data_IF_922925080269
#
_entry.id   IF_922925080269
#
_cell.length_a   1.000
_cell.length_b   1.000
_cell.length_c   1.000
_cell.angle_alpha   90.00
_cell.angle_beta   90.00
_cell.angle_gamma   90.00
#
_symmetry.space_group_name_H-M   'P 1'
#
loop_
_entity.id
_entity.type
_entity.pdbx_description
1 polymer ?
#
# COMPACT_ATOMS: atom_id res chain seq x y z
N UNK A 1 -45.17 44.81 -26.79
CA UNK A 1 -46.31 44.79 -25.47
C UNK A 1 -44.89 44.26 -24.35
N UNK A 2 -44.32 45.01 -23.85
CA UNK A 2 -42.75 44.99 -23.09
C UNK A 2 -43.61 45.71 -21.69
N UNK A 3 -43.71 44.03 -20.78
CA UNK A 3 -44.40 44.24 -19.15
C UNK A 3 -43.41 44.74 -18.34
N UNK A 4 -43.09 45.95 -17.97
CA UNK A 4 -42.40 46.30 -16.94
C UNK A 4 -42.42 44.82 -15.64
N UNK A 5 -41.21 44.62 -15.31
CA UNK A 5 -40.27 43.91 -14.46
C UNK A 5 -40.57 45.45 -12.87
N UNK A 6 -41.44 44.90 -11.94
CA UNK A 6 -41.34 45.22 -11.03
C UNK A 6 -40.32 44.46 -9.64
N UNK A 7 -39.65 45.28 -9.27
CA UNK A 7 -38.17 44.94 -8.47
C UNK A 7 -39.23 44.47 -6.85
N UNK A 8 -39.16 43.03 -6.68
CA UNK A 8 -39.23 43.22 -4.86
C UNK A 8 -38.67 42.45 -4.69
N UNK A 9 -37.92 43.22 -3.49
CA UNK A 9 -36.44 42.54 -2.83
C UNK A 9 -36.98 41.46 -2.23
N UNK A 10 -36.85 40.60 -2.05
CA UNK A 10 -36.25 39.06 -1.70
C UNK A 10 -35.49 39.32 -0.51
N UNK A 11 -36.07 39.74 0.94
CA UNK A 11 -35.38 39.02 2.09
C UNK A 11 -34.88 37.58 1.95
N UNK A 12 -33.69 37.26 2.06
CA UNK A 12 -32.95 35.94 2.31
C UNK A 12 -33.39 35.56 4.12
N UNK A 13 -33.02 33.97 4.15
CA UNK A 13 -33.51 32.95 4.73
C UNK A 13 -32.60 33.32 6.40
N UNK A 14 -33.29 34.13 6.97
CA UNK A 14 -32.48 34.10 8.09
C UNK A 14 -31.11 33.45 8.81
N UNK A 15 -30.38 34.54 9.29
CA UNK A 15 -29.89 34.48 10.65
C UNK A 15 -30.13 34.72 11.86
N UNK A 16 -30.61 33.71 11.97
CA UNK A 16 -31.10 33.69 13.76
C UNK A 16 -29.80 33.71 14.70
N UNK A 17 -29.64 34.50 15.67
CA UNK A 17 -28.81 34.37 16.19
C UNK A 17 -29.44 33.30 17.73
N UNK A 18 -27.81 32.66 17.69
CA UNK A 18 -28.03 31.44 18.04
C UNK A 18 -28.07 31.34 19.70
N UNK A 19 -27.48 32.96 19.92
CA UNK A 19 -27.99 33.13 21.67
C UNK A 19 -29.14 33.15 22.13
N UNK A 20 -30.23 33.43 21.18
CA UNK A 20 -31.52 34.16 22.17
C UNK A 20 -32.15 32.65 22.57
N UNK A 21 -32.82 32.67 23.76
CA UNK A 21 -33.51 31.53 24.13
C UNK A 21 -34.66 31.47 23.29
N UNK A 22 -35.17 30.51 22.56
CA UNK A 22 -35.92 29.82 21.93
C UNK A 22 -37.45 29.39 22.38
N UNK A 23 -38.21 30.50 22.70
CA UNK A 23 -39.22 29.81 23.28
C UNK A 23 -40.72 29.43 22.28
N UNK A 24 -41.23 28.43 23.01
CA UNK A 24 -42.95 28.08 22.67
C UNK A 24 -43.68 28.73 22.32
N UNK A 25 -44.18 28.95 21.12
CA UNK A 25 -45.62 30.10 20.73
C UNK A 25 -46.62 29.29 21.60
N UNK A 26 -46.69 27.96 22.16
CA UNK A 26 -47.99 27.47 23.03
C UNK A 26 -47.93 28.03 24.19
N UNK A 27 -47.05 27.60 24.74
CA UNK A 27 -46.81 27.54 26.23
C UNK A 27 -45.92 28.02 26.87
N UNK A 28 -44.91 28.73 26.14
CA UNK A 28 -43.81 29.27 26.90
C UNK A 28 -42.21 28.86 27.46
N UNK A 29 -42.46 26.82 27.13
CA UNK A 29 -41.73 26.21 27.39
C UNK A 29 -40.61 26.57 26.82
N UNK A 30 -39.56 25.46 26.57
CA UNK A 30 -38.37 25.89 26.23
C UNK A 30 -38.71 25.00 24.45
N UNK A 31 -38.41 26.00 23.19
CA UNK A 31 -38.35 25.69 22.37
C UNK A 31 -37.57 24.26 21.57
N UNK A 32 -37.77 23.30 20.59
CA UNK A 32 -36.73 22.37 20.64
C UNK A 32 -36.48 22.40 18.96
N UNK A 33 -37.19 23.73 18.53
CA UNK A 33 -37.06 24.11 17.14
C UNK A 33 -38.79 24.30 16.43
N UNK A 34 -38.60 24.34 14.92
CA UNK A 34 -39.88 24.35 14.38
C UNK A 34 -40.01 22.81 13.94
N UNK A 35 -41.57 22.77 14.68
CA UNK A 35 -42.32 21.69 14.30
C UNK A 35 -44.33 22.26 13.51
N UNK A 36 -44.26 21.47 12.32
CA UNK A 36 -45.44 21.76 11.58
C UNK A 36 -45.88 23.03 11.53
N UNK A 37 -44.64 23.67 10.92
CA UNK A 37 -44.27 25.09 10.34
C UNK A 37 -44.37 25.89 11.73
N UNK A 38 -44.08 25.92 12.96
CA UNK A 38 -44.00 26.30 14.21
C UNK A 38 -42.72 26.41 15.40
N UNK A 39 -42.29 27.40 15.79
CA UNK A 39 -41.31 27.10 17.04
C UNK A 39 -42.14 26.69 18.23
N UNK A 40 -42.26 25.30 18.60
CA UNK A 40 -42.40 24.64 19.57
C UNK A 40 -41.64 23.72 20.63
N UNK A 41 -42.34 23.23 21.44
CA UNK A 41 -41.57 22.34 22.38
C UNK A 41 -42.35 20.88 21.90
N UNK A 42 -41.46 20.04 22.09
CA UNK A 42 -41.84 18.31 22.25
C UNK A 42 -43.15 18.29 22.83
N UNK A 43 -43.63 18.87 23.52
CA UNK A 43 -44.78 18.69 24.34
C UNK A 43 -45.74 19.47 23.41
N UNK A 44 -45.85 20.11 22.74
CA UNK A 44 -46.88 20.78 22.03
C UNK A 44 -47.01 20.09 20.95
N UNK A 45 -45.63 20.08 20.17
CA UNK A 45 -45.57 19.31 18.48
C UNK A 45 -46.41 17.71 18.88
N UNK A 46 -45.93 16.97 20.03
CA UNK A 46 -47.16 15.60 19.99
C UNK A 46 -48.24 15.68 20.49
N UNK A 47 -48.54 16.83 21.02
CA UNK A 47 -50.47 17.15 21.40
C UNK A 47 -50.92 17.46 19.96
N UNK A 48 -50.02 18.15 19.36
CA UNK A 48 -50.83 18.94 18.25
C UNK A 48 -50.87 17.49 16.82
N UNK A 49 -49.68 16.74 16.99
CA UNK A 49 -49.62 16.03 16.13
C UNK A 49 -50.84 14.60 16.37
N UNK A 50 -51.07 14.59 17.65
CA UNK A 50 -51.80 13.64 18.68
C UNK A 50 -53.36 14.10 17.74
N UNK A 51 -53.63 15.17 18.21
CA UNK A 51 -55.39 15.92 18.08
C UNK A 51 -55.50 16.06 17.01
N UNK A 52 -54.52 16.24 15.87
CA UNK A 52 -55.25 16.09 14.51
C UNK A 52 -55.01 14.56 13.85
N UNK A 53 -54.46 13.76 13.99
CA UNK A 53 -54.30 12.84 13.45
C UNK A 53 -55.56 11.78 13.67
N UNK A 54 -55.93 12.19 15.44
CA UNK A 54 -57.40 11.31 15.86
C UNK A 54 -58.56 12.20 15.70
N UNK A 55 -58.40 13.82 14.56
CA UNK A 55 -59.31 14.31 14.69
C UNK A 55 -60.04 14.50 15.52
N UNK A 56 -59.47 15.01 17.20
CA UNK A 56 -59.58 14.89 18.22
C UNK A 56 -60.82 16.73 18.11
N UNK A 57 -61.91 16.56 18.87
CA UNK A 57 -62.61 17.19 19.49
C UNK A 57 -62.83 17.99 20.77
N UNK A 58 -62.46 18.87 21.22
CA UNK A 58 -62.13 19.49 22.64
C UNK A 58 -63.44 20.78 23.45
N UNK A 59 -63.79 20.73 24.31
CA UNK A 59 -64.83 21.61 24.47
C UNK A 59 -63.67 21.87 25.68
N UNK A 60 -63.83 23.23 25.60
CA UNK A 60 -63.44 23.78 27.28
C UNK A 60 -64.45 23.64 27.60
N UNK A 61 -63.66 23.85 29.05
CA UNK A 61 -64.46 24.22 30.29
C UNK A 61 -64.33 24.98 31.32
N UNK A 62 -64.05 26.20 30.28
CA UNK A 62 -64.46 27.41 31.04
C UNK A 62 -64.73 28.23 29.87
N UNK A 63 -64.12 29.96 29.74
CA UNK A 63 -64.98 30.99 28.79
C UNK A 63 -64.22 30.48 27.22
N UNK A 64 -63.44 29.65 26.40
CA UNK A 64 -62.79 29.51 25.55
C UNK A 64 -61.37 30.08 24.92
N UNK A 65 -61.08 31.01 26.36
CA UNK A 65 -59.99 31.69 26.52
C UNK A 65 -58.92 31.47 27.27
N UNK A 66 -58.98 30.54 27.43
CA UNK A 66 -57.42 29.72 28.96
C UNK A 66 -55.95 30.52 28.10
N UNK A 67 -55.19 31.29 28.74
CA UNK A 67 -54.00 31.48 28.56
C UNK A 67 -53.17 30.08 28.85
N UNK A 68 -52.63 29.78 27.69
CA UNK A 68 -51.50 28.61 27.89
C UNK A 68 -50.37 28.39 28.42
N UNK A 69 -49.79 28.30 29.33
CA UNK A 69 -48.35 28.36 29.97
C UNK A 69 -47.71 26.67 30.23
N UNK A 70 -46.33 26.35 30.39
CA UNK A 70 -45.58 25.35 30.65
C UNK A 70 -46.55 24.54 31.67
N UNK A 71 -47.05 25.44 32.76
CA UNK A 71 -47.52 24.91 33.95
C UNK A 71 -48.74 24.31 33.72
N UNK A 72 -49.90 25.61 32.76
CA UNK A 72 -51.47 24.94 33.13
C UNK A 72 -51.78 24.22 31.45
N UNK A 73 -50.69 24.38 30.55
CA UNK A 73 -51.05 23.36 29.21
C UNK A 73 -51.65 22.58 29.24
N UNK A 74 -52.32 21.50 30.21
CA UNK A 74 -52.96 20.19 30.49
C UNK A 74 -54.60 20.34 30.90
N UNK A 75 -54.68 21.69 31.67
CA UNK A 75 -56.29 21.65 32.24
C UNK A 75 -57.17 21.92 31.31
N UNK A 76 -56.11 22.63 29.52
CA UNK A 76 -57.47 22.97 28.82
C UNK A 76 -57.01 22.78 27.43
N UNK A 77 -57.87 21.41 26.85
CA UNK A 77 -57.24 20.95 25.74
C UNK A 77 -57.56 21.40 24.24
N UNK A 78 -58.56 22.11 24.61
CA UNK A 78 -59.35 23.00 23.22
C UNK A 78 -59.32 23.88 23.01
N UNK A 79 -58.70 25.09 24.41
CA UNK A 79 -57.65 26.44 24.32
C UNK A 79 -56.03 26.03 23.91
N UNK A 80 -55.81 24.95 24.16
CA UNK A 80 -54.47 24.75 23.79
C UNK A 80 -54.29 23.75 22.39
N UNK A 81 -55.38 23.50 21.50
CA UNK A 81 -55.49 23.07 20.26
C UNK A 81 -55.28 23.77 19.23
N UNK A 82 -56.84 25.08 19.94
CA UNK A 82 -56.77 26.25 19.36
C UNK A 82 -55.53 27.14 19.02
N UNK A 83 -54.52 27.48 20.29
CA UNK A 83 -52.96 27.94 20.27
C UNK A 83 -52.26 27.58 19.42
N UNK A 84 -52.51 26.13 19.33
CA UNK A 84 -51.08 25.30 18.12
C UNK A 84 -51.62 26.27 16.61
N UNK A 85 -53.18 26.03 16.51
CA UNK A 85 -53.43 26.29 15.04
C UNK A 85 -53.21 28.11 15.03
N UNK A 86 -53.29 28.72 15.80
CA UNK A 86 -53.49 30.00 16.11
C UNK A 86 -52.00 30.89 15.18
N UNK A 87 -50.66 29.92 16.24
CA UNK A 87 -49.64 30.42 16.13
C UNK A 87 -48.90 29.47 14.57
N UNK A 88 -49.43 29.22 13.85
CA UNK A 88 -49.27 29.03 12.41
C UNK A 88 -49.00 26.90 12.50
N UNK A 89 -49.05 26.31 13.77
CA UNK A 89 -48.96 24.74 13.55
C UNK A 89 -49.99 24.41 12.28
N UNK A 90 -49.74 23.52 11.19
CA UNK A 90 -49.73 22.95 10.12
C UNK A 90 -50.39 21.22 10.19
N UNK A 91 -51.58 20.90 9.69
CA UNK A 91 -51.44 19.81 9.61
C UNK A 91 -50.92 18.90 8.49
N UNK A 92 -50.97 19.40 7.40
CA UNK A 92 -50.34 19.34 6.25
C UNK A 92 -48.94 18.76 6.20
N UNK A 93 -48.12 19.06 7.38
CA UNK A 93 -47.37 18.70 7.72
C UNK A 93 -47.02 17.38 8.71
N UNK A 94 -48.09 16.58 9.03
CA UNK A 94 -48.14 15.27 9.78
C UNK A 94 -48.26 14.91 8.72
N UNK A 95 -47.08 13.56 8.69
CA UNK A 95 -47.06 12.25 7.67
C UNK A 95 -48.30 11.38 7.80
N UNK A 96 -48.57 11.26 6.59
CA UNK A 96 -49.94 9.98 6.86
C UNK A 96 -49.25 8.59 7.43
N UNK A 97 -49.89 7.60 8.01
CA UNK A 97 -49.83 6.04 8.03
C UNK A 97 -49.04 5.57 7.30
N UNK A 98 -49.37 5.88 5.44
CA UNK A 98 -48.95 5.63 4.22
C UNK A 98 -47.69 5.89 4.51
N UNK A 99 -47.14 7.09 4.29
CA UNK A 99 -46.19 7.91 4.01
C UNK A 99 -45.20 7.48 5.10
N UNK A 100 -45.21 7.14 6.10
CA UNK A 100 -44.59 6.71 7.22
C UNK A 100 -43.90 5.48 7.46
N UNK A 101 -45.10 4.58 6.60
CA UNK A 101 -44.57 3.13 6.37
C UNK A 101 -43.90 3.37 5.08
N UNK A 102 -43.82 3.85 4.14
CA UNK A 102 -43.22 4.16 2.75
C UNK A 102 -41.54 4.43 3.10
N UNK A 103 -41.59 5.30 4.17
CA UNK A 103 -40.36 6.25 4.90
C UNK A 103 -39.42 4.55 5.38
N UNK A 104 -40.57 4.01 6.64
CA UNK A 104 -39.55 2.66 6.79
C UNK A 104 -39.32 1.47 5.92
N UNK A 105 -40.75 1.38 5.02
CA UNK A 105 -39.60 0.21 4.43
C UNK A 105 -38.19 0.99 3.29
N UNK A 106 -38.28 2.36 2.71
CA UNK A 106 -37.03 2.76 2.06
C UNK A 106 -35.94 2.87 3.00
N UNK A 107 -36.34 2.79 4.68
CA UNK A 107 -34.88 2.48 5.05
C UNK A 107 -34.66 0.89 5.21
N UNK A 108 -35.34 0.25 5.52
CA UNK A 108 -35.54 -0.86 5.62
C UNK A 108 -34.43 -1.67 4.39
N UNK A 109 -35.37 -1.32 3.38
CA UNK A 109 -34.36 -1.49 1.64
C UNK A 109 -32.89 -1.00 2.26
N UNK A 110 -32.80 -0.04 2.17
CA UNK A 110 -31.42 0.97 2.22
C UNK A 110 -30.21 -0.37 3.32
N UNK A 111 -30.85 -0.68 4.38
CA UNK A 111 -30.08 -1.39 5.34
C UNK A 111 -29.79 -2.91 4.16
N UNK A 112 -31.18 -3.56 3.93
CA UNK A 112 -30.58 -4.51 2.71
C UNK A 112 -29.87 -4.71 1.88
N UNK A 113 -29.44 -3.48 1.40
CA UNK A 113 -29.23 -3.05 0.04
C UNK A 113 -27.64 -2.74 0.27
N UNK A 114 -27.33 -2.02 2.11
CA UNK A 114 -26.30 -1.86 2.60
C UNK A 114 -25.46 -3.40 2.96
N UNK A 115 -26.32 -3.81 3.95
CA UNK A 115 -25.73 -5.45 4.51
C UNK A 115 -25.47 -6.50 3.26
N UNK A 116 -25.89 -6.52 2.07
CA UNK A 116 -25.76 -7.32 0.92
C UNK A 116 -24.61 -6.60 -0.02
N UNK A 117 -24.05 -5.28 0.01
CA UNK A 117 -22.94 -4.94 -0.47
C UNK A 117 -21.24 -5.23 0.32
N UNK A 118 -21.99 -5.40 1.81
CA UNK A 118 -20.78 -5.67 3.09
C UNK A 118 -20.40 -7.26 2.40
N UNK A 119 -21.70 -8.07 2.72
CA UNK A 119 -21.69 -9.46 2.15
C UNK A 119 -20.82 -9.96 1.20
N UNK A 120 -21.06 -8.82 -0.17
CA UNK A 120 -19.86 -8.89 -1.35
C UNK A 120 -18.70 -8.69 -1.20
N UNK A 121 -18.01 -8.45 0.17
CA UNK A 121 -16.76 -7.83 0.04
C UNK A 121 -16.11 -8.97 0.46
N UNK A 122 -15.16 -8.96 -0.62
CA UNK A 122 -14.06 -10.01 -0.81
C UNK A 122 -13.63 -9.60 0.79
N UNK A 123 -13.09 -10.96 1.00
CA UNK A 123 -12.48 -11.55 2.74
C UNK A 123 -11.48 -12.35 2.22
N UNK A 124 -10.13 -12.50 2.91
CA UNK A 124 -9.67 -13.89 2.91
C UNK A 124 -10.29 -14.78 3.89
N UNK A 125 -10.03 -16.11 3.53
CA UNK A 125 -10.15 -17.60 4.45
C UNK A 125 -9.02 -17.75 5.46
N UNK A 126 -9.64 -18.68 5.91
CA UNK A 126 -8.36 -18.52 7.72
C UNK A 126 -7.36 -19.33 6.89
N UNK A 127 -7.38 -19.98 5.87
CA UNK A 127 -6.27 -21.07 5.36
C UNK A 127 -5.25 -19.89 4.31
N UNK A 128 -6.09 -18.82 3.34
CA UNK A 128 -4.91 -17.82 2.68
C UNK A 128 -4.28 -16.81 3.77
N UNK A 129 -5.33 -16.74 4.85
CA UNK A 129 -4.81 -15.51 6.40
C UNK A 129 -3.48 -16.33 6.69
N UNK A 130 -3.37 -17.83 6.91
CA UNK A 130 -2.82 -18.60 8.06
C UNK A 130 -1.11 -18.79 7.31
N UNK A 131 -1.28 -18.93 5.31
CA UNK A 131 -0.10 -18.75 4.69
C UNK A 131 0.55 -17.53 4.70
N UNK A 132 -0.38 -16.52 4.71
CA UNK A 132 0.52 -15.47 4.56
C UNK A 132 1.20 -15.00 6.14
N UNK A 133 0.58 -14.85 7.01
CA UNK A 133 0.76 -14.78 8.11
C UNK A 133 2.26 -15.64 8.68
N UNK A 134 2.68 -17.09 7.91
CA UNK A 134 3.66 -18.31 7.69
C UNK A 134 5.00 -17.60 7.12
N UNK A 135 4.40 -16.91 6.00
CA UNK A 135 5.24 -16.13 5.23
C UNK A 135 6.22 -14.66 5.19
N UNK A 136 5.31 -14.75 6.29
CA UNK A 136 5.32 -12.66 6.79
C UNK A 136 6.19 -12.97 7.92
N UNK A 137 6.24 -14.07 9.23
CA UNK A 137 6.93 -14.69 9.86
C UNK A 137 8.26 -15.29 9.46
N UNK A 138 8.07 -16.32 8.31
CA UNK A 138 9.46 -16.62 7.58
C UNK A 138 10.30 -15.33 7.27
N UNK A 139 9.61 -14.23 6.74
CA UNK A 139 9.99 -12.89 6.41
C UNK A 139 11.22 -12.50 7.36
N UNK A 140 10.29 -12.45 8.58
CA UNK A 140 10.97 -11.82 9.84
C UNK A 140 12.33 -12.25 10.04
N UNK A 141 11.90 -13.71 10.36
CA UNK A 141 13.05 -14.43 11.25
C UNK A 141 13.95 -14.29 10.08
N UNK A 142 14.51 -14.28 9.23
CA UNK A 142 15.25 -14.23 8.14
C UNK A 142 15.61 -13.26 7.39
N UNK A 143 15.33 -11.91 7.96
CA UNK A 143 15.66 -10.80 6.98
C UNK A 143 15.85 -9.73 8.42
N UNK A 144 16.87 -9.33 8.47
CA UNK A 144 17.35 -8.27 9.45
C UNK A 144 18.38 -7.31 8.70
N UNK A 145 16.92 -5.49 8.85
CA UNK A 145 17.38 -4.42 8.31
C UNK A 145 18.46 -4.06 9.03
N UNK A 146 18.96 -3.95 9.87
CA UNK A 146 19.58 -3.91 10.78
C UNK A 146 21.24 -4.41 10.09
N UNK A 147 20.87 -5.48 9.67
CA UNK A 147 22.13 -6.70 9.63
C UNK A 147 23.10 -7.13 10.39
N UNK A 148 22.57 -6.94 11.70
CA UNK A 148 23.49 -7.55 12.56
C UNK A 148 23.72 -8.68 12.89
N UNK A 149 23.54 -9.58 12.57
CA UNK A 149 23.85 -10.89 12.63
C UNK A 149 25.28 -11.08 10.83
N UNK A 150 25.15 -10.36 10.39
CA UNK A 150 26.34 -10.16 9.64
C UNK A 150 27.47 -9.52 9.95
N UNK A 151 28.59 -10.69 10.72
CA UNK A 151 29.49 -10.40 11.57
C UNK A 151 30.83 -11.07 10.92
N UNK A 152 30.84 -11.82 10.51
CA UNK A 152 31.80 -12.79 10.32
C UNK A 152 32.11 -12.50 8.04
N UNK A 153 33.04 -11.04 8.31
CA UNK A 153 33.07 -10.51 7.01
C UNK A 153 34.18 -10.41 7.26
N UNK A 154 35.21 -10.06 5.18
CA UNK A 154 35.58 -9.24 4.94
C UNK A 154 35.62 -8.25 4.65
N UNK A 155 36.33 -6.97 5.66
CA UNK A 155 35.84 -5.63 5.51
C UNK A 155 35.82 -5.15 4.17
N UNK A 156 34.94 -3.65 3.33
CA UNK A 156 35.00 -3.55 2.27
C UNK A 156 36.06 -2.37 1.87
N UNK A 157 36.80 -2.76 0.33
CA UNK A 157 38.05 -2.22 0.20
C UNK A 157 37.74 -0.95 -0.11
N UNK A 158 37.64 -0.18 -0.55
CA UNK A 158 36.80 1.25 -1.30
C UNK A 158 38.34 1.96 -1.06
N UNK A 159 38.86 2.55 -2.34
CA UNK A 159 39.80 3.14 -2.43
C UNK A 159 39.10 4.47 -2.75
N UNK A 160 39.68 5.43 -1.85
CA UNK A 160 39.27 6.92 -1.98
C UNK A 160 37.73 7.52 -0.73
N UNK A 161 37.35 8.34 -1.00
CA UNK A 161 36.74 8.87 0.49
C UNK A 161 35.44 8.68 0.21
N UNK A 162 34.57 7.74 1.21
CA UNK A 162 32.95 7.45 0.94
C UNK A 162 32.18 8.51 1.20
N UNK A 163 32.54 9.95 0.59
CA UNK A 163 31.77 10.69 0.79
C UNK A 163 32.33 11.86 0.12
N UNK A 164 32.02 11.87 -1.31
CA UNK A 164 31.49 13.02 -2.06
C UNK A 164 30.76 13.56 -3.57
N UNK A 165 30.71 11.58 -3.49
CA UNK A 165 29.80 11.61 -5.18
C UNK A 165 28.01 11.91 -5.11
N UNK A 166 27.62 11.77 -3.98
CA UNK A 166 26.19 11.78 -3.27
C UNK A 166 26.00 13.55 -3.70
N UNK A 167 26.65 14.40 -2.77
CA UNK A 167 26.66 15.73 -2.62
C UNK A 167 26.44 16.75 -4.17
N UNK A 168 26.55 16.20 -5.35
CA UNK A 168 26.81 16.39 -6.66
C UNK A 168 25.17 16.08 -7.05
N UNK A 169 24.38 15.08 -6.81
CA UNK A 169 23.00 14.83 -6.96
C UNK A 169 22.23 15.87 -6.28
N UNK A 170 22.47 16.32 -5.04
CA UNK A 170 21.54 17.41 -4.53
C UNK A 170 21.67 18.40 -4.96
N UNK A 171 22.82 18.94 -5.86
CA UNK A 171 23.04 20.19 -6.86
C UNK A 171 21.91 20.84 -7.55
N UNK A 172 22.14 19.13 -8.51
CA UNK A 172 20.98 19.69 -9.83
C UNK A 172 19.41 20.17 -8.96
N UNK A 173 18.94 19.83 -7.69
CA UNK A 173 17.93 20.13 -7.74
C UNK A 173 17.33 21.78 -7.03
N UNK A 174 18.69 22.27 -7.24
CA UNK A 174 17.76 23.87 -7.09
C UNK A 174 17.69 24.33 -8.19
N UNK A 175 17.72 24.29 -9.47
CA UNK A 175 17.85 25.30 -10.85
C UNK A 175 15.98 24.90 -11.58
N UNK A 176 14.88 24.36 -10.72
CA UNK A 176 13.50 24.21 -11.71
C UNK A 176 12.55 24.64 -10.83
N UNK A 177 12.54 25.10 -9.63
CA UNK A 177 11.06 26.21 -9.16
C UNK A 177 11.28 27.49 -10.34
N UNK A 178 10.84 27.03 -11.55
CA UNK A 178 9.79 28.51 -12.19
C UNK A 178 8.73 28.57 -13.03
N UNK A 179 7.70 28.63 -12.63
CA UNK A 179 6.59 29.01 -13.34
C UNK A 179 5.94 27.64 -13.40
N UNK A 180 4.25 28.10 -12.76
CA UNK A 180 3.19 27.77 -13.74
C UNK A 180 2.48 26.64 -14.44
N UNK A 181 1.29 26.45 -13.39
CA UNK A 181 0.29 25.82 -13.74
C UNK A 181 -0.35 24.77 -14.86
N UNK A 182 -1.64 24.02 -14.50
CA UNK A 182 -2.27 23.82 -15.34
C UNK A 182 -2.41 21.89 -16.01
N UNK A 183 -3.00 21.02 -15.26
CA UNK A 183 -3.67 19.83 -15.34
C UNK A 183 -3.36 19.28 -17.17
N UNK A 184 -2.54 18.20 -16.96
CA UNK A 184 -2.22 17.02 -17.40
C UNK A 184 -1.13 15.91 -17.38
N UNK A 185 -2.16 14.49 -17.75
CA UNK A 185 -1.39 13.52 -17.07
C UNK A 185 -0.28 13.57 -18.58
N UNK A 186 0.89 12.97 -17.49
CA UNK A 186 2.18 13.21 -18.27
C UNK A 186 3.10 11.54 -17.27
N UNK A 187 3.29 10.70 -17.92
CA UNK A 187 4.68 9.96 -17.26
C UNK A 187 5.73 10.51 -17.05
N UNK A 188 6.31 11.65 -16.51
CA UNK A 188 7.58 12.14 -16.71
C UNK A 188 8.52 12.18 -15.43
N UNK A 189 8.15 11.74 -14.65
CA UNK A 189 8.86 11.88 -13.33
C UNK A 189 10.07 10.93 -13.00
N UNK A 190 9.73 9.68 -14.30
CA UNK A 190 10.33 8.44 -14.01
C UNK A 190 11.57 8.30 -15.56
N UNK A 191 11.24 8.73 -16.53
CA UNK A 191 12.13 8.57 -17.21
C UNK A 191 13.40 9.56 -17.24
N UNK A 192 13.17 11.00 -16.77
CA UNK A 192 14.24 11.89 -16.08
C UNK A 192 15.07 11.15 -15.35
N UNK A 193 14.59 10.53 -14.08
CA UNK A 193 15.04 9.57 -13.04
C UNK A 193 16.21 8.49 -13.81
N UNK A 194 15.48 8.12 -14.61
CA UNK A 194 16.42 6.84 -15.10
C UNK A 194 17.78 7.24 -16.32
N UNK A 195 17.48 8.42 -17.43
CA UNK A 195 17.73 9.47 -17.82
C UNK A 195 19.10 10.00 -17.13
N UNK A 196 18.85 10.61 -15.73
CA UNK A 196 19.83 11.05 -14.74
C UNK A 196 20.41 9.76 -14.36
N UNK A 197 20.04 8.53 -14.13
CA UNK A 197 20.45 7.26 -13.84
C UNK A 197 22.08 7.05 -15.03
N UNK A 198 21.72 6.88 -16.08
CA UNK A 198 23.03 7.06 -17.41
C UNK A 198 23.64 8.16 -17.31
N UNK A 199 23.00 8.90 -16.56
CA UNK A 199 24.49 9.96 -16.67
C UNK A 199 24.87 10.32 -14.99
N UNK A 200 24.67 9.75 -13.66
CA UNK A 200 25.45 9.49 -12.83
C UNK A 200 26.16 8.14 -13.28
N UNK A 201 25.77 7.18 -14.25
CA UNK A 201 26.78 6.08 -14.49
C UNK A 201 27.60 6.39 -15.24
N UNK A 202 27.77 7.28 -16.01
CA UNK A 202 28.68 7.61 -17.07
C UNK A 202 29.66 8.85 -16.30
N UNK A 203 29.21 9.38 -14.76
CA UNK A 203 29.89 10.34 -13.78
C UNK A 203 30.63 9.25 -12.89
N UNK A 204 30.51 8.18 -12.66
CA UNK A 204 30.95 7.35 -12.16
C UNK A 204 32.17 6.01 -12.98
N UNK A 205 31.96 6.42 -14.75
CA UNK A 205 33.07 5.96 -15.46
C UNK A 205 34.02 7.21 -15.34
N UNK A 206 34.07 8.27 -15.00
CA UNK A 206 35.08 9.42 -15.86
C UNK A 206 35.63 9.88 -14.05
N UNK A 207 35.03 8.85 -12.60
CA UNK A 207 36.12 9.28 -11.85
C UNK A 207 36.92 7.72 -11.35
N UNK A 208 36.93 7.02 -13.08
CA UNK A 208 38.09 5.99 -13.18
C UNK A 208 39.21 6.14 -14.23
N UNK A 209 40.05 7.40 -13.41
CA UNK A 209 41.31 7.10 -14.25
C UNK A 209 41.36 8.19 -15.57
N UNK A 210 42.26 8.81 -15.21
CA UNK A 210 43.21 9.83 -16.25
C UNK A 210 44.38 8.36 -16.51
N UNK A 211 44.76 8.21 -17.60
CA UNK A 211 46.16 7.43 -17.53
C UNK A 211 47.52 8.43 -17.23
N UNK A 212 47.73 8.31 -16.13
CA UNK A 212 49.10 8.63 -16.20
C UNK A 212 49.75 7.69 -15.54
N UNK A 213 50.80 7.57 -15.98
CA UNK A 213 52.15 6.48 -15.77
C UNK A 213 52.37 5.84 -14.79
N UNK A 214 51.94 4.56 -14.36
CA UNK A 214 53.16 4.18 -13.42
C UNK A 214 52.51 1.91 -13.42
N UNK A 215 52.93 1.44 -13.62
CA UNK A 215 53.01 -0.22 -14.01
C UNK A 215 51.75 -0.29 -12.79
N UNK A 216 50.41 -0.37 -12.86
CA UNK A 216 49.32 -0.94 -12.36
C UNK A 216 49.19 -2.01 -12.43
N UNK A 217 49.22 -3.24 -10.71
CA UNK A 217 49.06 -4.28 -10.76
C UNK A 217 47.43 -4.73 -11.21
N UNK A 218 47.56 -6.00 -12.60
CA UNK A 218 46.19 -6.02 -13.07
C UNK A 218 45.33 -6.21 -11.72
N UNK A 219 43.95 -5.46 -11.74
CA UNK A 219 42.79 -6.21 -11.72
C UNK A 219 42.39 -6.85 -10.46
N UNK A 220 42.80 -6.01 -9.35
CA UNK A 220 42.15 -6.32 -8.07
C UNK A 220 40.76 -5.54 -7.93
N UNK A 221 39.80 -6.97 -8.65
CA UNK A 221 38.23 -7.16 -7.45
C UNK A 221 38.48 -6.45 -5.93
N UNK A 222 38.78 -5.65 -5.63
CA UNK A 222 38.74 -4.85 -4.31
C UNK A 222 37.49 -5.63 -3.56
N UNK A 223 36.02 -5.38 -4.07
CA UNK A 223 35.09 -5.71 -3.90
C UNK A 223 34.56 -6.88 -3.67
N UNK A 224 34.67 -7.95 -4.40
CA UNK A 224 34.36 -9.49 -4.42
C UNK A 224 34.41 -10.02 -3.52
N UNK A 225 35.87 -10.15 -2.15
CA UNK A 225 35.78 -10.78 -1.12
C UNK A 225 34.19 -10.31 0.14
N UNK A 226 34.39 -9.17 0.31
CA UNK A 226 33.13 -8.75 0.64
C UNK A 226 31.78 -8.79 0.13
N UNK A 227 31.46 -8.54 -1.18
CA UNK A 227 30.10 -9.29 -1.54
C UNK A 227 30.12 -10.56 -1.52
N UNK A 228 30.98 -11.30 -2.19
CA UNK A 228 31.01 -12.90 -2.21
C UNK A 228 30.71 -13.32 -0.37
N UNK A 229 30.71 -12.96 0.78
CA UNK A 229 30.35 -12.69 2.30
C UNK A 229 29.21 -12.35 2.35
N UNK A 230 28.49 -10.90 1.88
CA UNK A 230 27.29 -10.69 1.46
C UNK A 230 26.58 -11.55 1.24
N UNK A 231 26.79 -12.24 -0.05
CA UNK A 231 26.15 -12.81 -0.88
C UNK A 231 25.77 -14.43 -0.19
N UNK A 232 26.93 -15.02 0.37
CA UNK A 232 27.03 -16.21 1.45
C UNK A 232 25.66 -16.02 2.34
N UNK A 233 25.92 -14.93 2.94
CA UNK A 233 25.08 -14.40 4.43
C UNK A 233 23.61 -14.14 3.98
N UNK A 234 23.25 -14.04 2.77
CA UNK A 234 22.14 -13.73 1.29
C UNK A 234 21.48 -15.30 1.14
N UNK A 235 22.25 -15.91 1.09
CA UNK A 235 21.67 -17.09 0.59
C UNK A 235 21.51 -18.10 1.69
N UNK A 236 22.24 -17.88 2.62
CA UNK A 236 21.62 -18.25 4.39
C UNK A 236 20.54 -17.90 4.57
N UNK A 237 20.33 -16.62 4.63
CA UNK A 237 18.80 -16.68 4.81
C UNK A 237 17.78 -16.57 3.55
N UNK A 238 17.78 -16.96 3.10
CA UNK A 238 17.16 -17.91 1.52
C UNK A 238 16.59 -18.96 1.83
N UNK A 239 17.71 -20.03 2.08
CA UNK A 239 17.31 -20.77 2.66
C UNK A 239 16.64 -21.42 4.10
N UNK A 240 16.80 -20.08 5.19
CA UNK A 240 15.70 -20.03 6.43
C UNK A 240 14.51 -20.05 5.74
N UNK A 241 14.59 -18.72 4.66
CA UNK A 241 13.03 -18.28 4.51
C UNK A 241 12.66 -19.96 3.41
N UNK A 242 12.86 -20.13 2.96
CA UNK A 242 12.34 -21.32 1.97
C UNK A 242 12.00 -22.25 3.08
N UNK A 243 12.78 -22.53 3.81
CA UNK A 243 12.30 -23.93 5.13
C UNK A 243 11.42 -23.63 5.57
N UNK A 244 10.83 -22.45 5.76
CA UNK A 244 9.48 -21.92 6.49
C UNK A 244 8.54 -22.06 5.72
N UNK A 245 8.23 -22.02 4.25
CA UNK A 245 7.37 -21.99 3.03
C UNK A 245 6.60 -22.73 3.38
N UNK A 246 5.17 -22.95 3.68
CA UNK A 246 4.08 -24.23 3.71
C UNK A 246 3.97 -25.08 2.49
N UNK A 247 4.61 -26.44 2.75
CA UNK A 247 5.10 -27.27 1.14
C UNK A 247 6.09 -27.28 0.75
N UNK A 248 7.06 -26.39 1.33
CA UNK A 248 8.84 -26.43 1.22
C UNK A 248 9.47 -28.04 1.80
N UNK A 249 9.04 -28.29 3.24
CA UNK A 249 10.04 -29.30 4.34
C UNK A 249 8.98 -30.71 4.12
N UNK A 250 8.31 -30.92 5.12
CA UNK A 250 7.77 -31.87 5.55
C UNK A 250 6.53 -32.59 5.34
N UNK A 251 5.61 -31.27 5.69
CA UNK A 251 4.42 -31.11 5.16
C UNK A 251 3.79 -31.67 3.50
N UNK A 252 4.91 -31.28 2.76
CA UNK A 252 4.34 -31.94 1.26
C UNK A 252 5.07 -33.05 0.74
N UNK A 253 6.57 -33.55 1.17
CA UNK A 253 6.80 -34.68 0.69
C UNK A 253 7.79 -33.60 -0.40
N UNK A 254 8.43 -32.49 -0.67
CA UNK A 254 9.30 -32.71 -2.04
C UNK A 254 10.55 -32.95 -1.38
N UNK A 255 11.13 -33.63 -2.26
CA UNK A 255 12.14 -34.31 -2.56
C UNK A 255 13.45 -33.65 -1.70
N UNK A 256 14.44 -33.81 -1.11
CA UNK A 256 15.80 -33.22 -0.89
C UNK A 256 16.61 -32.53 -2.38
N UNK A 257 16.67 -33.12 -3.36
CA UNK A 257 16.62 -32.79 -4.67
C UNK A 257 15.91 -31.88 -5.22
N UNK A 258 14.79 -31.95 -5.63
CA UNK A 258 14.04 -30.59 -5.50
C UNK A 258 13.97 -29.66 -4.87
N UNK A 259 14.35 -29.45 -3.86
CA UNK A 259 14.58 -28.57 -2.65
C UNK A 259 15.85 -28.07 -3.27
N UNK A 260 17.10 -29.00 -3.71
CA UNK A 260 18.11 -28.30 -3.74
C UNK A 260 18.10 -27.92 -5.02
N UNK A 261 17.22 -28.13 -5.79
CA UNK A 261 17.58 -27.41 -7.28
C UNK A 261 16.26 -26.13 -7.53
N UNK A 262 15.37 -25.87 -6.28
CA UNK A 262 14.76 -24.98 -6.35
C UNK A 262 15.52 -23.44 -5.63
N UNK A 263 16.21 -24.04 -4.78
CA UNK A 263 17.45 -23.43 -3.81
C UNK A 263 18.34 -22.40 -4.84
N UNK A 264 19.03 -23.67 -5.65
CA UNK A 264 20.36 -23.59 -6.49
C UNK A 264 19.81 -22.14 -7.78
N UNK A 265 18.55 -22.56 -8.35
CA UNK A 265 18.16 -21.82 -9.14
C UNK A 265 17.80 -20.50 -8.75
N UNK A 266 17.05 -20.47 -7.51
CA UNK A 266 16.25 -19.23 -7.68
C UNK A 266 17.23 -18.81 -6.72
N UNK A 267 18.03 -18.62 -5.47
CA UNK A 267 18.69 -17.99 -4.78
C UNK A 267 19.00 -16.76 -5.17
N UNK A 268 19.86 -16.04 -6.58
CA UNK A 268 19.73 -14.88 -6.55
C UNK A 268 18.31 -14.32 -6.88
N UNK A 269 17.76 -14.55 -7.58
CA UNK A 269 16.28 -13.44 -7.63
C UNK A 269 15.68 -13.49 -6.56
N UNK A 270 15.60 -14.12 -5.79
CA UNK A 270 15.25 -14.09 -4.03
C UNK A 270 15.87 -13.25 -3.52
N UNK A 271 17.51 -12.77 -3.66
CA UNK A 271 18.22 -12.10 -3.13
C UNK A 271 18.01 -10.78 -4.00
N UNK A 272 17.77 -10.91 -5.15
CA UNK A 272 17.27 -9.01 -5.76
C UNK A 272 16.26 -8.77 -5.61
N UNK A 273 14.73 -9.70 -5.47
CA UNK A 273 13.62 -9.28 -4.79
C UNK A 273 13.71 -7.91 -3.31
N UNK A 274 14.32 -8.69 -2.33
CA UNK A 274 14.61 -9.08 -1.18
C UNK A 274 15.35 -7.36 -0.80
N UNK A 275 16.65 -7.64 -1.84
CA UNK A 275 17.22 -6.32 -1.96
C UNK A 275 16.25 -4.99 -2.38
N UNK A 276 15.25 -5.03 -2.48
CA UNK A 276 14.62 -4.02 -2.83
C UNK A 276 14.31 -3.30 -1.28
N UNK A 277 14.40 -3.97 -0.21
CA UNK A 277 13.66 -3.37 0.50
C UNK A 277 15.00 -2.77 1.24
N UNK A 278 16.24 -2.81 0.77
CA UNK A 278 17.07 -1.53 1.52
C UNK A 278 17.52 -0.70 0.48
N UNK A 279 16.78 -0.98 -0.37
CA UNK A 279 17.18 -0.03 -1.78
C UNK A 279 16.66 1.20 -1.76
N UNK A 280 17.27 2.44 -1.99
CA UNK A 280 17.19 3.63 -1.96
C UNK A 280 16.78 4.50 -3.58
N UNK A 281 15.96 5.11 -3.69
CA UNK A 281 15.15 5.77 -5.01
C UNK A 281 16.17 7.17 -4.79
N UNK A 282 16.64 7.80 -4.04
CA UNK A 282 17.24 8.75 -4.16
C UNK A 282 18.54 9.01 -4.57
N UNK A 283 19.77 8.13 -4.26
CA UNK A 283 20.76 7.77 -5.01
C UNK A 283 21.52 6.30 -5.31
N UNK A 284 19.95 5.40 -5.57
CA UNK A 284 20.29 4.18 -6.12
C UNK A 284 21.42 3.41 -5.24
N UNK A 285 21.02 2.94 -4.20
CA UNK A 285 21.94 2.60 -3.50
C UNK A 285 21.53 1.51 -2.38
N UNK A 286 21.65 0.90 -1.79
CA UNK A 286 21.31 -0.26 -1.09
C UNK A 286 22.03 0.31 0.53
N UNK A 287 21.30 0.49 1.65
CA UNK A 287 21.83 0.44 2.89
C UNK A 287 21.59 -0.73 3.59
N UNK A 288 22.70 -1.59 3.98
CA UNK A 288 22.68 -2.53 4.66
C UNK A 288 23.20 -2.86 6.11
N UNK A 289 22.67 -2.22 6.82
CA UNK A 289 22.82 -1.84 8.12
C UNK A 289 22.84 -0.59 8.48
N UNK A 290 23.12 0.39 10.15
CA UNK A 290 23.09 1.67 10.18
C UNK A 290 23.99 2.03 9.92
N UNK A 291 25.11 1.64 9.28
CA UNK A 291 26.73 2.44 9.41
C UNK A 291 26.67 3.18 7.77
N UNK A 292 27.66 3.79 7.31
CA UNK A 292 27.93 4.26 6.13
C UNK A 292 28.78 3.48 5.72
N UNK A 293 29.27 2.50 6.09
CA UNK A 293 30.22 1.84 5.70
C UNK A 293 29.63 0.35 4.43
N UNK A 294 28.06 0.10 5.20
CA UNK A 294 27.08 -0.89 4.19
C UNK A 294 26.63 -0.54 3.67
N UNK A 295 27.00 1.13 3.27
CA UNK A 295 25.89 1.43 2.20
C UNK A 295 26.82 1.03 0.40
N UNK A 296 25.89 0.32 -0.23
CA UNK A 296 26.94 -0.09 -1.69
C UNK A 296 25.98 0.69 -2.42
N UNK A 297 27.02 0.62 -3.51
CA UNK A 297 26.18 1.94 -4.88
C UNK A 297 26.57 0.67 -6.46
N UNK A 298 26.41 1.26 -7.43
CA UNK A 298 26.83 0.68 -8.49
C UNK A 298 28.27 0.01 -8.33
N UNK A 299 29.30 1.33 -8.60
CA UNK A 299 30.90 1.00 -8.46
C UNK A 299 31.09 0.11 -7.67
N UNK A 300 30.56 -0.17 -6.35
CA UNK A 300 31.31 -1.27 -5.17
C UNK A 300 30.71 -2.91 -5.83
N UNK A 301 29.93 -2.76 -6.60
CA UNK A 301 29.64 -3.95 -7.50
C UNK A 301 30.35 -4.37 -8.45
N UNK A 302 30.71 -3.51 -9.38
CA UNK A 302 31.83 -3.12 -10.20
C UNK A 302 32.94 -3.79 -10.18
N UNK A 303 33.23 -2.73 -8.62
CA UNK A 303 34.84 -3.25 -8.10
C UNK A 303 34.46 -4.83 -7.29
N UNK A 304 33.75 -5.86 -7.62
CA UNK A 304 33.33 -6.87 -7.89
C UNK A 304 33.84 -8.00 -8.83
N UNK A 305 33.61 -7.11 -10.12
CA UNK A 305 33.57 -7.82 -11.47
C UNK A 305 32.23 -8.12 -12.14
N UNK A 306 31.25 -7.04 -11.45
CA UNK A 306 30.10 -7.53 -12.46
C UNK A 306 30.24 -6.01 -13.13
N UNK A 307 29.39 -6.73 -14.72
CA UNK A 307 29.45 -5.19 -15.43
C UNK A 307 28.38 -4.61 -15.78
N UNK A 308 28.22 -3.62 -16.62
CA UNK A 308 26.86 -2.72 -16.83
C UNK A 308 25.84 -3.69 -17.23
N UNK A 309 26.24 -4.16 -18.08
CA UNK A 309 24.93 -5.27 -18.63
C UNK A 309 24.18 -6.40 -17.66
N UNK A 310 24.87 -6.33 -16.01
CA UNK A 310 24.08 -6.84 -15.04
C UNK A 310 23.17 -5.49 -14.28
N UNK A 311 23.87 -4.41 -14.27
CA UNK A 311 23.07 -3.65 -12.73
C UNK A 311 22.47 -2.06 -13.18
N UNK A 312 22.62 -2.31 -14.74
CA UNK A 312 21.54 -1.35 -15.43
C UNK A 312 20.36 -1.91 -15.24
N UNK A 313 20.17 -3.47 -15.77
CA UNK A 313 18.78 -3.86 -15.62
C UNK A 313 18.01 -4.33 -14.12
N UNK A 314 19.51 -4.61 -13.34
CA UNK A 314 19.19 -4.38 -11.92
C UNK A 314 18.67 -3.27 -11.24
N UNK A 315 18.96 -1.91 -11.45
CA UNK A 315 18.64 -1.01 -11.14
C UNK A 315 17.64 -0.54 -11.30
N UNK A 316 17.02 -0.95 -13.00
CA UNK A 316 15.58 -0.75 -13.47
C UNK A 316 14.71 -1.88 -12.86
N UNK A 317 15.28 -2.97 -12.30
CA UNK A 317 14.12 -3.81 -11.72
C UNK A 317 14.17 -3.17 -10.31
N UNK A 318 15.04 -2.86 -9.13
CA UNK A 318 14.98 -2.02 -8.10
C UNK A 318 13.74 -1.37 -8.45
N UNK A 319 14.27 -0.17 -9.10
CA UNK A 319 12.79 0.91 -9.47
C UNK A 319 11.84 0.62 -9.57
N UNK A 320 11.69 -0.63 -10.56
CA UNK A 320 10.06 -0.57 -11.27
C UNK A 320 9.40 -1.60 -10.17
N UNK A 321 10.33 -2.09 -9.13
CA UNK A 321 9.60 -2.83 -7.86
C UNK A 321 9.30 -1.96 -7.24
N UNK A 322 9.81 -0.76 -6.44
CA UNK A 322 9.38 -0.01 -5.35
C UNK A 322 7.94 1.12 -5.98
N UNK A 323 8.04 1.25 -7.33
CA UNK A 323 6.60 1.70 -7.88
C UNK A 323 5.71 0.48 -7.53
N UNK A 324 5.44 -0.37 -7.88
CA UNK A 324 4.61 -0.84 -7.21
C UNK A 324 4.35 -0.65 -5.82
N UNK A 325 5.12 -0.50 -5.33
CA UNK A 325 4.41 0.09 -3.48
C UNK A 325 3.82 -1.48 -2.78
N UNK A 326 4.60 -2.10 -2.57
CA UNK A 326 3.88 -3.81 -2.75
C UNK A 326 3.85 -3.17 -1.06
N UNK A 327 2.87 -4.03 -0.60
CA UNK A 327 2.64 -4.62 1.17
C UNK A 327 3.94 -5.77 1.32
N UNK A 328 3.99 -5.84 2.48
CA UNK A 328 5.24 -7.15 2.91
C UNK A 328 4.11 -8.61 2.35
N UNK A 329 2.83 -8.54 2.97
CA UNK A 329 2.41 -9.95 2.14
C UNK A 329 2.85 -10.26 0.67
N UNK A 330 2.18 -8.91 -0.08
CA UNK A 330 2.96 -9.33 -1.22
C UNK A 330 4.04 -9.57 -1.42
N UNK A 331 5.32 -8.72 -1.30
CA UNK A 331 6.56 -8.99 -1.35
C UNK A 331 6.46 -10.48 -1.07
N UNK A 332 6.89 -11.01 -0.06
CA UNK A 332 6.73 -12.23 0.35
C UNK A 332 6.29 -13.30 -0.20
N UNK A 333 4.95 -12.91 -0.31
CA UNK A 333 4.25 -13.96 -1.88
C UNK A 333 4.79 -14.17 -2.60
N UNK A 334 4.87 -12.96 -3.56
CA UNK A 334 6.38 -12.61 -5.01
C UNK A 334 7.32 -13.78 -4.63
N UNK A 335 7.68 -13.54 -3.37
CA UNK A 335 9.29 -14.44 -3.57
C UNK A 335 9.12 -15.47 -2.98
N UNK A 336 7.92 -16.55 -2.59
CA UNK A 336 7.85 -17.59 -2.68
C UNK A 336 7.31 -18.40 -3.63
N UNK A 337 6.44 -17.40 -4.55
CA UNK A 337 5.93 -17.97 -5.95
C UNK A 337 7.60 -18.37 -7.04
N UNK A 338 8.40 -16.94 -6.72
CA UNK A 338 9.50 -17.09 -7.62
C UNK A 338 10.33 -18.38 -6.80
N UNK A 339 10.40 -18.67 -5.98
CA UNK A 339 11.28 -19.68 -5.64
C UNK A 339 10.40 -21.33 -5.64
N UNK A 340 9.24 -21.37 -6.04
CA UNK A 340 8.69 -22.15 -6.35
C UNK A 340 8.28 -22.15 -7.76
N UNK A 341 9.55 -22.61 -8.22
CA UNK A 341 9.09 -22.14 -9.55
C UNK A 341 8.61 -24.05 -10.38
N UNK A 342 7.96 -24.41 -11.39
CA UNK A 342 8.27 -25.45 -11.98
C UNK A 342 9.44 -26.02 -12.65
N UNK A 343 9.72 -25.05 -13.59
CA UNK A 343 10.74 -24.93 -14.65
C UNK A 343 11.98 -24.67 -14.46
N UNK A 344 12.01 -25.17 -13.25
CA UNK A 344 13.65 -24.98 -12.78
C UNK A 344 14.67 -25.81 -13.11
N UNK A 345 15.92 -25.60 -13.30
CA UNK A 345 16.94 -26.92 -14.02
C UNK A 345 17.51 -27.84 -12.77
N UNK A 346 17.00 -29.16 -12.71
CA UNK A 346 17.14 -30.19 -11.81
C UNK A 346 16.29 -30.64 -11.37
N UNK A 347 14.85 -30.45 -11.17
CA UNK A 347 13.58 -30.26 -10.34
C UNK A 347 12.78 -31.90 -10.85
N UNK A 348 12.80 -32.58 -10.07
CA UNK A 348 11.90 -34.06 -10.49
C UNK A 348 10.46 -33.98 -10.87
N UNK A 349 10.13 -33.52 -9.77
CA UNK A 349 8.83 -33.36 -9.60
C UNK A 349 8.02 -32.20 -9.70
N UNK A 350 7.84 -31.77 -10.86
CA UNK A 350 7.47 -30.51 -11.53
C UNK A 350 6.00 -30.15 -10.86
N UNK A 351 4.81 -31.31 -11.63
CA UNK A 351 3.55 -31.05 -11.19
C UNK A 351 3.23 -30.87 -9.65
N UNK A 352 4.15 -31.10 -8.91
CA UNK A 352 3.87 -30.72 -7.49
C UNK A 352 4.59 -29.54 -7.35
N UNK A 353 5.20 -29.01 -7.87
CA UNK A 353 5.64 -27.73 -7.43
C UNK A 353 5.06 -26.74 -8.09
N UNK A 354 4.16 -26.93 -9.02
CA UNK A 354 3.21 -26.22 -9.95
C UNK A 354 1.99 -26.15 -9.01
N UNK A 355 1.46 -26.73 -8.75
CA UNK A 355 0.13 -26.80 -7.48
C UNK A 355 0.55 -26.15 -6.04
N UNK A 356 1.69 -26.20 -6.15
CA UNK A 356 2.35 -25.30 -4.78
C UNK A 356 2.56 -23.79 -4.97
N UNK A 357 2.95 -23.70 -6.17
CA UNK A 357 3.09 -22.13 -6.75
C UNK A 357 1.53 -21.71 -6.88
N UNK A 358 0.69 -22.15 -7.60
CA UNK A 358 -0.77 -22.37 -7.94
C UNK A 358 -1.22 -21.36 -6.73
N UNK A 359 -1.53 -22.30 -5.51
CA UNK A 359 -1.88 -22.45 -4.00
C UNK A 359 -1.33 -21.25 -3.72
N UNK A 360 -0.21 -20.71 -4.19
CA UNK A 360 0.50 -19.14 -3.36
C UNK A 360 0.05 -18.12 -4.43
N UNK A 361 -0.44 -18.13 -5.57
CA UNK A 361 -0.51 -17.51 -7.11
C UNK A 361 -2.00 -16.93 -6.10
N UNK A 362 -3.00 -17.92 -6.05
CA UNK A 362 -4.40 -17.62 -5.42
C UNK A 362 -4.59 -16.78 -4.40
N UNK A 363 -4.12 -17.11 -3.45
CA UNK A 363 -3.57 -16.67 -2.23
C UNK A 363 -2.85 -14.86 -2.18
N UNK A 364 -2.14 -14.59 -3.23
CA UNK A 364 -1.72 -13.29 -3.60
C UNK A 364 -2.66 -12.69 -4.35
N UNK A 365 -3.52 -13.43 -5.57
CA UNK A 365 -4.81 -12.84 -6.08
C UNK A 365 -5.92 -12.39 -5.26
N UNK A 366 -6.22 -13.20 -4.21
CA UNK A 366 -7.16 -13.11 -2.94
C UNK A 366 -6.53 -11.51 -2.10
N UNK A 367 -5.37 -11.51 -1.59
CA UNK A 367 -4.83 -10.46 -1.16
C UNK A 367 -4.87 -9.06 -1.50
N UNK A 368 -4.70 -9.45 -2.78
CA UNK A 368 -4.82 -8.59 -3.95
C UNK A 368 -6.16 -7.76 -4.27
N UNK A 369 -7.06 -8.40 -4.72
CA UNK A 369 -9.05 -8.05 -4.36
C UNK A 369 -9.19 -7.58 -2.92
N UNK A 370 -8.98 -7.94 -1.70
CA UNK A 370 -9.26 -7.46 -0.30
C UNK A 370 -8.93 -6.40 -0.22
N UNK A 371 -7.04 -5.90 -0.39
CA UNK A 371 -6.59 -4.75 0.10
C UNK A 371 -6.37 -4.14 -1.19
N UNK A 372 -6.33 -4.12 -2.31
CA UNK A 372 -6.64 -3.49 -3.37
C UNK A 372 -7.59 -2.72 -4.15
N UNK A 373 -8.60 -2.76 -3.91
CA UNK A 373 -10.15 -2.24 -4.91
C UNK A 373 -9.38 -1.45 -5.67
N UNK A 374 -9.43 -2.04 -6.50
CA UNK A 374 -9.10 -1.36 -8.40
C UNK A 374 -7.56 -1.58 -8.73
N UNK A 375 -6.82 -2.17 -8.09
CA UNK A 375 -5.46 -2.91 -8.77
C UNK A 375 -5.64 -3.69 -9.50
N UNK A 376 -6.90 -3.53 -10.44
CA UNK A 376 -6.89 -5.05 -11.45
C UNK A 376 -5.30 -5.96 -12.13
N UNK A 377 -4.57 -4.42 -12.29
CA UNK A 377 -3.46 -5.33 -12.97
C UNK A 377 -1.99 -5.28 -11.95
N UNK A 378 -2.38 -5.45 -10.45
CA UNK A 378 -1.40 -5.31 -9.83
C UNK A 378 -0.52 -6.69 -9.89
N UNK A 379 -1.79 -7.46 -10.37
CA UNK A 379 -0.86 -9.05 -9.86
C UNK A 379 -0.05 -9.32 -10.98
N UNK A 380 -0.42 -9.19 -11.86
CA UNK A 380 0.26 -9.08 -13.95
C UNK A 380 1.43 -8.29 -13.42
N UNK A 381 1.28 -7.34 -13.09
CA UNK A 381 2.36 -6.38 -13.01
C UNK A 381 3.76 -7.55 -11.69
N UNK A 382 2.90 -7.82 -10.91
CA UNK A 382 4.01 -8.63 -10.29
C UNK A 382 4.76 -9.92 -10.72
N UNK A 383 3.75 -10.04 -11.40
CA UNK A 383 4.30 -11.66 -12.28
C UNK A 383 5.19 -11.38 -13.34
N UNK A 384 5.85 -9.88 -14.00
CA UNK A 384 5.88 -9.60 -14.98
C UNK A 384 7.01 -9.51 -14.16
N UNK A 385 7.37 -9.08 -13.27
CA UNK A 385 8.63 -8.97 -12.27
C UNK A 385 9.33 -9.84 -12.16
N UNK A 386 8.99 -11.20 -12.36
CA UNK A 386 9.65 -12.36 -12.05
C UNK A 386 10.15 -12.58 -13.95
N UNK A 387 9.20 -12.10 -14.60
CA UNK A 387 9.74 -12.35 -15.58
C UNK A 387 11.25 -11.87 -16.49
N UNK A 388 10.89 -10.35 -15.49
CA UNK A 388 12.47 -9.49 -15.51
C UNK A 388 13.28 -10.13 -14.79
N UNK A 389 13.20 -10.80 -13.77
CA UNK A 389 14.39 -11.59 -12.63
C UNK A 389 15.25 -12.98 -13.40
N UNK A 390 13.98 -13.45 -14.76
CA UNK A 390 14.86 -14.97 -15.46
C UNK A 390 15.96 -14.08 -16.39
N UNK A 391 15.88 -12.95 -16.99
CA UNK A 391 16.98 -12.67 -18.05
C UNK A 391 18.12 -11.90 -16.69
N UNK A 392 17.50 -11.08 -15.78
CA UNK A 392 18.56 -10.64 -14.60
C UNK A 392 19.51 -12.37 -14.35
N UNK A 393 19.02 -13.20 -13.67
CA UNK A 393 19.77 -14.65 -12.82
C UNK A 393 20.75 -15.08 -14.59
N UNK A 394 20.14 -14.96 -15.80
CA UNK A 394 20.60 -15.55 -17.36
C UNK A 394 22.30 -14.70 -17.03
N UNK A 395 22.11 -13.45 -16.96
CA UNK A 395 22.89 -12.65 -17.10
C UNK A 395 24.03 -12.46 -15.46
N UNK A 396 23.08 -12.84 -14.39
CA UNK A 396 24.39 -12.83 -13.74
C UNK A 396 25.25 -14.39 -13.54
N UNK A 397 24.53 -15.20 -14.01
CA UNK A 397 24.93 -16.58 -14.25
C UNK A 397 26.25 -16.40 -14.64
N UNK A 398 25.79 -16.07 -16.32
CA UNK A 398 27.28 -15.41 -17.31
C UNK A 398 28.55 -14.98 -16.40
N UNK A 399 28.20 -13.77 -16.15
CA UNK A 399 29.20 -13.21 -15.39
C UNK A 399 29.93 -13.78 -14.27
N UNK A 400 29.28 -14.44 -13.35
CA UNK A 400 29.67 -15.45 -12.61
C UNK A 400 30.18 -16.63 -12.86
N UNK A 401 30.05 -17.21 -13.73
CA UNK A 401 30.73 -18.28 -14.73
C UNK A 401 32.68 -17.57 -14.63
N UNK A 402 32.50 -16.64 -15.81
CA UNK A 402 33.86 -15.40 -16.14
C UNK A 402 34.61 -15.80 -14.71
N UNK A 403 33.62 -14.93 -13.99
CA UNK A 403 34.49 -14.81 -12.53
C UNK A 403 35.43 -16.14 -11.62
N UNK A 404 34.04 -16.84 -11.76
CA UNK A 404 34.39 -18.19 -11.17
C UNK A 404 36.05 -19.44 -11.84
N UNK A 405 35.72 -19.03 -13.25
CA UNK A 405 36.87 -19.57 -13.73
C UNK A 405 38.16 -18.95 -13.68
N UNK A 406 38.54 -17.73 -13.44
CA UNK A 406 39.68 -17.31 -13.47
C UNK A 406 39.96 -17.51 -11.54
N UNK A 407 41.32 -18.43 -11.34
CA UNK A 407 41.51 -19.44 -9.97
C UNK A 407 41.76 -17.64 -8.92
N UNK A 408 42.28 -17.18 -9.17
CA UNK A 408 42.43 -15.84 -8.51
C UNK A 408 41.24 -15.09 -7.90
N UNK A 409 39.97 -15.31 -8.59
CA UNK A 409 38.76 -14.70 -8.27
C UNK A 409 37.77 -15.61 -7.51
N UNK A 410 38.02 -17.05 -7.87
CA UNK A 410 37.50 -18.12 -7.56
C UNK A 410 38.03 -18.33 -5.74
N UNK A 411 39.20 -18.75 -5.59
CA UNK A 411 39.85 -18.06 -4.17
C UNK A 411 39.19 -17.36 -3.56
N UNK A 412 38.48 -15.95 -3.84
CA UNK A 412 37.97 -15.28 -3.18
C UNK A 412 36.39 -15.41 -2.71
N UNK A 413 35.51 -16.42 -3.58
CA UNK A 413 34.40 -17.30 -3.23
C UNK A 413 34.12 -17.77 -2.14
N UNK A 414 33.24 -17.35 -1.11
CA UNK A 414 32.70 -18.80 -0.42
C UNK A 414 32.34 -19.73 -0.61
N UNK A 415 32.53 -20.88 0.01
CA UNK A 415 32.20 -22.08 -0.16
C UNK A 415 30.68 -22.50 -1.13
N UNK A 416 29.63 -21.41 -0.02
CA UNK A 416 28.47 -21.50 -0.23
C UNK A 416 28.30 -21.34 -1.48
N UNK A 417 28.91 -19.85 -1.78
CA UNK A 417 28.57 -19.30 -3.30
C UNK A 417 29.20 -20.38 -4.09
N UNK A 418 29.96 -20.71 -4.16
CA UNK A 418 30.63 -21.75 -4.96
C UNK A 418 29.64 -22.93 -5.46
N UNK A 419 28.87 -23.60 -4.24
CA UNK A 419 28.00 -24.74 -4.45
C UNK A 419 26.38 -24.21 -4.71
N UNK A 420 26.11 -23.11 -4.74
CA UNK A 420 24.91 -22.34 -4.73
C UNK A 420 24.67 -22.41 -6.60
N UNK A 421 25.71 -21.19 -7.01
CA UNK A 421 26.23 -20.74 -8.45
C UNK A 421 27.08 -21.54 -8.97
N UNK A 422 27.73 -22.78 -8.66
CA UNK A 422 28.86 -23.30 -9.64
C UNK A 422 27.99 -24.39 -10.20
N UNK A 423 28.23 -24.61 -11.17
CA UNK A 423 27.63 -25.73 -12.45
C UNK A 423 28.13 -27.10 -11.43
N UNK A 424 27.61 -28.42 -11.63
CA UNK A 424 28.02 -29.61 -12.01
C UNK A 424 29.00 -29.42 -12.94
N UNK A 425 30.11 -29.18 -13.04
CA UNK A 425 31.17 -29.88 -14.30
C UNK A 425 30.93 -31.05 -14.46
N UNK A 426 30.23 -31.82 -15.28
CA UNK A 426 30.32 -33.29 -15.62
C UNK A 426 30.01 -33.09 -17.60
#
# INVERSE_FOLDING_TARGET
METMAVSTSLVGPDEFDRNAPRICGVCGDKATGFHFNAMTCEGCKGFFRRSMKRKASFTCPFNGSCTITKDNRRHCQACRLKRCVDIGMMKEFILTDEEVQRKKDLIQKRKEEEAAREALRPRLNDEQSQVIASLVEAHHKTYDDSYSDFSRFRPPVREGPVTRSASRAASLHSLSDASSDSFNHSPESVDTKLMNFSSLLMMYQDSAGSPDSSEDDGSKLSMLPHLADLVSYSIQKVIGFAKMIPGFRWDSRLTAEDQIALLKSSAIEIIMLRSNQSFNLEDMSWSCGGGPDFKYCVNDVTKAGHTLDLLEPLVKFQVGLKKLKLHEEEHVLLMAICLLSPDRPGVQDHAKIEVLQDRLSEVLQAYIRVNHPGGRLLYARMIQKLADLRSLNEEHSKQYRSLSFQPEHSMQLTPLVLEVFGSEVS
#
